data_IF_111234428488
#
_entry.id   IF_111234428488
#
_cell.length_a   1.000
_cell.length_b   1.000
_cell.length_c   1.000
_cell.angle_alpha   90.00
_cell.angle_beta   90.00
_cell.angle_gamma   90.00
#
_symmetry.space_group_name_H-M   'P 1'
#
loop_
_entity.id
_entity.type
_entity.pdbx_description
1 polymer ?
#
# COMPACT_ATOMS: atom_id res chain seq x y z
N UNK A 1 20.88 39.02 9.24
CA UNK A 1 21.05 37.45 8.80
C UNK A 1 20.10 37.88 7.55
N UNK A 2 20.54 36.98 5.78
CA UNK A 2 19.60 37.81 4.95
C UNK A 2 18.64 36.78 4.72
N UNK A 3 16.99 36.81 5.17
CA UNK A 3 16.22 35.87 4.60
C UNK A 3 15.93 35.41 3.75
N UNK A 4 16.26 36.07 2.42
CA UNK A 4 15.99 35.82 1.13
C UNK A 4 17.39 34.78 0.73
N UNK A 5 18.63 34.63 1.42
CA UNK A 5 19.44 33.31 1.05
C UNK A 5 19.24 32.16 2.04
N UNK A 6 18.71 32.66 3.58
CA UNK A 6 17.86 31.68 3.96
C UNK A 6 16.78 31.03 3.27
N UNK A 7 16.17 31.43 2.57
CA UNK A 7 14.85 31.13 1.98
C UNK A 7 15.19 29.99 0.32
N UNK A 8 16.28 30.60 -0.14
CA UNK A 8 16.67 29.99 -1.74
C UNK A 8 17.98 29.13 -0.92
N UNK A 9 18.33 28.89 0.32
CA UNK A 9 18.75 27.45 0.64
C UNK A 9 17.84 26.75 0.72
N UNK A 10 16.74 26.42 2.17
CA UNK A 10 16.07 25.53 2.10
C UNK A 10 15.10 24.93 0.93
N UNK A 11 14.69 26.27 -0.18
CA UNK A 11 14.28 25.68 -1.37
C UNK A 11 15.09 25.02 -2.17
N UNK A 12 16.16 25.23 -2.29
CA UNK A 12 17.29 24.37 -3.10
C UNK A 12 17.44 22.82 -2.24
N UNK A 13 17.40 23.29 -1.09
CA UNK A 13 17.52 21.08 0.09
C UNK A 13 16.02 20.54 -0.41
N UNK A 14 14.99 21.06 -0.69
CA UNK A 14 13.21 21.10 -0.66
C UNK A 14 13.54 20.27 -2.09
N UNK A 15 13.64 20.83 -3.21
CA UNK A 15 14.01 20.58 -4.85
C UNK A 15 14.74 19.03 -4.44
N UNK A 16 15.86 19.28 -3.77
CA UNK A 16 16.93 17.84 -3.87
C UNK A 16 16.21 16.38 -3.39
N UNK A 17 15.96 16.78 -2.29
CA UNK A 17 14.92 16.09 -2.04
C UNK A 17 13.34 15.44 -2.40
N UNK A 18 12.50 16.52 -3.54
CA UNK A 18 11.94 16.11 -4.11
C UNK A 18 12.34 14.97 -5.13
N UNK A 19 13.37 15.80 -5.78
CA UNK A 19 13.93 14.11 -7.19
C UNK A 19 14.14 13.52 -6.35
N UNK A 20 14.98 13.28 -5.21
CA UNK A 20 15.99 12.23 -4.76
C UNK A 20 14.19 10.93 -4.39
N UNK A 21 13.21 11.77 -3.72
CA UNK A 21 12.33 10.86 -2.93
C UNK A 21 11.46 10.00 -4.64
N UNK A 22 11.41 10.95 -5.61
CA UNK A 22 10.55 11.26 -7.23
C UNK A 22 11.54 9.84 -7.45
N UNK A 23 12.67 9.66 -7.86
CA UNK A 23 13.75 8.51 -8.21
C UNK A 23 13.51 7.19 -7.59
N UNK A 24 13.28 7.25 -6.13
CA UNK A 24 12.83 6.11 -5.55
C UNK A 24 11.90 5.64 -5.31
N UNK A 25 10.19 6.51 -5.99
CA UNK A 25 9.33 6.00 -6.07
C UNK A 25 9.04 5.53 -7.37
N UNK A 26 9.95 6.32 -8.46
CA UNK A 26 9.80 5.31 -9.71
C UNK A 26 10.28 3.98 -9.58
N UNK A 27 11.43 4.05 -9.13
CA UNK A 27 12.37 2.32 -8.78
C UNK A 27 10.66 1.43 -8.09
N UNK A 28 9.75 1.88 -6.76
CA UNK A 28 9.28 1.04 -6.05
C UNK A 28 8.06 1.10 -7.12
N UNK A 29 8.22 1.89 -7.94
CA UNK A 29 6.22 1.49 -9.66
C UNK A 29 6.80 0.81 -10.31
N UNK A 30 8.13 0.62 -10.66
CA UNK A 30 8.43 -0.16 -11.76
C UNK A 30 8.76 -1.60 -11.09
N UNK A 31 9.08 -1.95 -9.60
CA UNK A 31 8.81 -2.68 -8.94
C UNK A 31 7.20 -3.73 -8.73
N UNK A 32 6.71 -2.69 -8.23
CA UNK A 32 5.33 -2.47 -8.26
C UNK A 32 4.11 -3.64 -9.65
N UNK A 33 4.67 -3.12 -10.69
CA UNK A 33 4.62 -3.25 -12.27
C UNK A 33 4.59 -4.87 -12.22
N UNK A 34 6.02 -5.05 -11.88
CA UNK A 34 6.52 -6.59 -12.56
C UNK A 34 5.79 -7.44 -11.55
N UNK A 35 5.59 -7.23 -10.31
CA UNK A 35 5.38 -7.92 -9.14
C UNK A 35 3.75 -8.02 -9.91
N UNK A 36 2.67 -6.94 -10.26
CA UNK A 36 2.09 -7.51 -10.80
C UNK A 36 1.50 -8.19 -11.48
N UNK A 37 2.44 -8.24 -12.81
CA UNK A 37 2.44 -8.65 -13.47
C UNK A 37 2.67 -10.35 -13.47
N UNK A 38 3.47 -10.63 -12.67
CA UNK A 38 3.87 -11.77 -12.08
C UNK A 38 3.17 -12.43 -11.19
N UNK A 39 2.09 -11.75 -10.55
CA UNK A 39 0.67 -11.69 -9.80
C UNK A 39 -0.57 -12.31 -11.03
N UNK A 40 -0.75 -11.53 -11.98
CA UNK A 40 -1.71 -11.93 -12.99
C UNK A 40 -1.31 -12.80 -13.59
N UNK A 41 -0.33 -13.46 -14.16
CA UNK A 41 0.13 -14.36 -14.91
C UNK A 41 -0.12 -15.97 -13.88
N UNK A 42 0.45 -15.64 -12.80
CA UNK A 42 -0.23 -16.78 -11.60
C UNK A 42 -1.89 -16.87 -11.43
N UNK A 43 -2.26 -15.80 -11.27
CA UNK A 43 -4.04 -16.04 -11.22
C UNK A 43 -4.69 -16.60 -12.47
N UNK A 44 -3.94 -15.80 -13.63
CA UNK A 44 -4.47 -16.64 -15.42
C UNK A 44 -4.04 -18.60 -15.21
N UNK A 45 -2.81 -18.35 -14.54
CA UNK A 45 -2.81 -19.84 -14.43
C UNK A 45 -3.88 -20.73 -14.48
N UNK A 46 -3.93 -22.11 -15.63
CA UNK A 46 -5.38 -22.64 -15.39
C UNK A 46 -5.39 -23.81 -13.97
N UNK A 47 -4.10 -23.71 -14.40
CA UNK A 47 -3.32 -25.13 -12.93
C UNK A 47 -4.24 -24.73 -11.74
N UNK A 48 -3.93 -23.12 -11.11
CA UNK A 48 -3.84 -22.09 -9.98
C UNK A 48 -5.31 -22.51 -9.82
N UNK A 49 -6.20 -21.91 -10.87
CA UNK A 49 -7.51 -22.15 -10.72
C UNK A 49 -8.33 -22.72 -10.63
N UNK A 50 -7.74 -24.26 -10.96
CA UNK A 50 -8.54 -25.67 -10.31
C UNK A 50 -7.85 -25.83 -8.98
N UNK A 51 -7.04 -25.27 -8.40
CA UNK A 51 -6.74 -25.51 -7.00
C UNK A 51 -7.81 -24.84 -6.00
N UNK A 52 -9.07 -25.44 -5.62
CA UNK A 52 -9.79 -24.73 -4.70
C UNK A 52 -9.32 -24.67 -2.93
N UNK A 53 -8.07 -24.78 -3.01
CA UNK A 53 -7.30 -23.98 -2.35
C UNK A 53 -6.84 -22.57 -1.96
N UNK A 54 -6.85 -21.82 -2.99
CA UNK A 54 -6.59 -20.68 -3.14
C UNK A 54 -8.57 -20.01 -2.19
N UNK A 55 -8.33 -19.75 -1.53
CA UNK A 55 -9.45 -18.96 -0.67
C UNK A 55 -9.36 -17.75 -0.70
N UNK A 56 -10.73 -16.76 -1.32
CA UNK A 56 -10.53 -15.39 -1.18
C UNK A 56 -11.40 -15.24 0.03
N UNK A 57 -10.55 -14.23 0.84
CA UNK A 57 -11.60 -13.76 2.74
C UNK A 57 -13.06 -13.74 2.10
N UNK A 58 -13.88 -13.99 3.03
CA UNK A 58 -15.15 -13.63 3.83
C UNK A 58 -15.31 -12.05 3.95
N UNK A 59 -16.18 -11.62 2.18
CA UNK A 59 -16.87 -10.47 2.64
C UNK A 59 -17.16 -9.83 3.82
N UNK A 60 -18.08 -10.61 4.83
CA UNK A 60 -18.74 -10.55 5.80
C UNK A 60 -17.36 -9.37 7.07
N UNK A 61 -16.62 -10.01 7.16
CA UNK A 61 -15.20 -9.77 7.62
C UNK A 61 -14.92 -7.97 7.45
N UNK A 62 -14.28 -7.40 8.81
CA UNK A 62 -13.53 -6.27 8.71
C UNK A 62 -12.81 -5.81 7.56
N UNK A 63 -12.36 -4.38 7.24
CA UNK A 63 -11.58 -4.28 6.37
C UNK A 63 -10.52 -4.23 7.16
N UNK A 64 -8.77 -3.65 6.53
CA UNK A 64 -7.79 -3.32 7.20
C UNK A 64 -7.35 -2.19 6.61
N UNK A 65 -7.62 -0.90 7.01
CA UNK A 65 -6.76 0.10 6.73
C UNK A 65 -5.99 0.51 7.06
N UNK A 66 -4.74 1.14 6.10
CA UNK A 66 -3.51 1.76 6.23
C UNK A 66 -3.28 3.09 5.94
N UNK A 67 -3.14 4.01 6.70
CA UNK A 67 -3.58 5.82 6.84
C UNK A 67 -2.32 5.91 6.44
N UNK A 68 -1.75 6.12 5.61
CA UNK A 68 -0.27 7.17 5.47
C UNK A 68 -0.23 8.60 5.20
N UNK A 69 0.28 9.07 6.42
CA UNK A 69 0.41 10.77 6.35
C UNK A 69 1.86 11.29 7.00
N UNK A 70 2.32 12.32 6.94
CA UNK A 70 3.24 12.94 7.49
C UNK A 70 3.86 13.70 9.08
N UNK A 71 4.51 13.11 9.22
CA UNK A 71 4.81 13.45 10.51
C UNK A 71 5.20 15.29 10.11
N UNK A 72 5.19 15.61 9.14
CA UNK A 72 5.71 17.19 8.93
C UNK A 72 4.09 18.51 9.30
N UNK A 73 4.41 18.90 9.62
CA UNK A 73 3.53 20.17 9.44
C UNK A 73 3.54 21.18 8.22
N UNK A 74 2.74 21.89 7.55
CA UNK A 74 2.82 22.76 6.30
C UNK A 74 2.86 21.64 5.16
N UNK A 75 1.81 20.88 5.28
CA UNK A 75 2.38 20.24 4.08
C UNK A 75 0.49 20.49 3.03
N UNK A 76 0.47 21.23 3.09
CA UNK A 76 -1.26 21.94 2.30
C UNK A 76 -1.91 20.74 2.78
N UNK A 77 -2.80 20.42 1.97
CA UNK A 77 -3.78 19.27 2.31
C UNK A 77 -3.67 18.03 1.89
N UNK A 78 -2.48 17.32 2.00
CA UNK A 78 -2.14 16.11 2.72
C UNK A 78 -2.14 15.14 3.74
N UNK A 79 -2.06 16.02 5.21
CA UNK A 79 -2.58 15.55 5.72
C UNK A 79 -4.10 15.55 6.26
N UNK A 80 -4.28 16.71 5.88
CA UNK A 80 -6.24 16.72 5.66
C UNK A 80 -7.09 16.32 4.99
N UNK A 81 -6.80 15.52 3.19
CA UNK A 81 -7.36 14.62 3.07
C UNK A 81 -7.81 13.07 3.75
N UNK A 82 -6.44 12.81 4.11
CA UNK A 82 -6.27 11.13 4.46
C UNK A 82 -7.03 11.25 6.01
N UNK A 83 -6.48 12.18 6.73
CA UNK A 83 -7.43 12.63 8.35
C UNK A 83 -9.12 12.61 7.87
N UNK A 84 -9.57 13.15 6.96
CA UNK A 84 -11.16 12.92 6.56
C UNK A 84 -11.55 11.22 6.53
N UNK A 85 -10.67 10.60 5.33
CA UNK A 85 -11.13 9.71 5.47
C UNK A 85 -11.32 8.45 6.34
N UNK A 86 -10.11 9.14 7.52
CA UNK A 86 -10.14 8.05 8.76
C UNK A 86 -11.04 8.39 9.56
N UNK A 87 -11.76 9.23 9.29
CA UNK A 87 -12.63 10.41 10.42
C UNK A 87 -14.10 9.86 10.01
N UNK A 88 -14.25 9.06 8.77
CA UNK A 88 -15.63 8.92 7.75
C UNK A 88 -15.62 7.49 8.41
N UNK A 89 -14.44 6.81 8.27
CA UNK A 89 -14.58 5.44 8.45
C UNK A 89 -15.21 4.65 9.54
N UNK A 90 -16.18 4.06 9.09
CA UNK A 90 -16.71 3.05 10.80
C UNK A 90 -16.12 2.15 11.48
N UNK A 91 -17.03 1.41 12.17
CA UNK A 91 -16.50 0.18 13.42
C UNK A 91 -16.24 -0.94 12.72
N UNK A 92 -16.43 -1.22 11.39
CA UNK A 92 -16.22 -2.21 10.97
C UNK A 92 -14.72 -2.32 10.02
N UNK A 93 -14.17 -0.98 9.86
CA UNK A 93 -12.82 -0.50 9.85
C UNK A 93 -11.44 -0.81 10.81
N UNK A 94 -10.50 -1.77 11.09
CA UNK A 94 -9.72 -2.03 11.30
C UNK A 94 -8.35 -1.12 11.25
N UNK A 95 -8.06 0.14 11.92
CA UNK A 95 -7.17 1.22 11.50
C UNK A 95 -5.85 1.28 11.98
N UNK A 96 -4.86 1.03 10.92
CA UNK A 96 -3.53 1.18 11.15
C UNK A 96 -3.44 2.67 10.69
N UNK A 97 -2.33 3.62 11.64
CA UNK A 97 -2.19 4.69 11.19
C UNK A 97 -0.78 5.16 11.49
N UNK A 98 0.06 5.81 10.05
CA UNK A 98 1.23 6.02 10.12
C UNK A 98 1.63 7.43 10.02
N UNK A 99 2.13 8.29 11.02
CA UNK A 99 2.07 9.73 10.20
C UNK A 99 1.29 10.76 11.61
N UNK A 100 2.10 11.38 12.27
CA UNK A 100 2.12 11.52 13.16
C UNK A 100 1.02 13.01 13.30
N UNK A 101 0.84 13.73 12.19
CA UNK A 101 -0.01 14.85 11.65
C UNK A 101 -1.40 14.36 11.50
N UNK A 102 -1.32 13.03 11.47
CA UNK A 102 -3.11 12.62 10.67
C UNK A 102 -3.94 12.73 12.22
N UNK A 103 -4.89 13.15 12.21
CA UNK A 103 -6.05 13.15 13.49
C UNK A 103 -6.50 11.96 13.66
N UNK A 104 -5.91 11.52 14.87
CA UNK A 104 -6.03 9.95 15.66
C UNK A 104 -7.28 9.96 15.94
N UNK A 105 -7.67 9.11 15.80
CA UNK A 105 -9.36 8.89 16.28
C UNK A 105 -9.50 7.94 17.39
N UNK A 106 -10.54 7.68 17.90
CA UNK A 106 -10.30 7.14 19.02
C UNK A 106 -10.20 5.66 18.81
N UNK A 107 -10.46 5.03 18.04
CA UNK A 107 -10.05 3.47 17.96
C UNK A 107 -9.15 3.57 16.82
N UNK A 108 -8.18 3.14 16.82
CA UNK A 108 -7.00 2.73 16.35
C UNK A 108 -6.38 1.55 16.97
N UNK A 109 -5.85 0.72 16.23
CA UNK A 109 -5.75 -0.63 16.49
C UNK A 109 -3.83 -0.20 16.83
N UNK A 110 -3.03 0.48 15.69
CA UNK A 110 -1.96 0.52 15.75
C UNK A 110 -1.73 2.22 14.97
N UNK A 111 -0.88 2.69 15.86
CA UNK A 111 -0.73 4.19 15.38
C UNK A 111 0.91 4.07 15.64
N UNK A 112 1.70 5.12 14.53
CA UNK A 112 3.38 4.99 14.46
C UNK A 112 3.45 6.31 13.90
N UNK A 113 4.79 6.91 14.25
CA UNK A 113 5.23 8.09 13.05
C UNK A 113 5.98 7.37 12.14
N UNK A 114 6.31 8.10 10.87
CA UNK A 114 7.21 7.69 10.03
C UNK A 114 8.58 7.39 10.41
N UNK A 115 8.94 7.70 11.62
CA UNK A 115 9.97 7.25 12.10
C UNK A 115 9.84 5.84 13.13
N UNK A 116 9.01 5.88 13.63
CA UNK A 116 8.94 4.27 14.02
C UNK A 116 8.53 3.34 13.29
N UNK A 117 7.92 3.69 11.79
CA UNK A 117 7.55 3.00 11.24
C UNK A 117 9.18 2.30 10.29
N UNK A 118 9.94 3.41 9.94
CA UNK A 118 11.06 2.93 9.32
C UNK A 118 11.89 2.12 10.53
N UNK A 119 11.75 2.35 11.85
CA UNK A 119 12.84 1.46 12.51
C UNK A 119 11.88 -0.10 12.87
N UNK A 120 10.63 0.17 12.83
CA UNK A 120 9.80 -1.14 13.14
C UNK A 120 9.28 -1.39 11.69
N UNK A 121 9.44 -1.83 10.69
CA UNK A 121 9.21 -2.11 9.00
C UNK A 121 8.16 -3.52 9.39
N UNK A 122 8.68 -4.57 10.74
CA UNK A 122 8.28 -5.59 10.97
C UNK A 122 6.95 -5.86 11.57
N UNK A 123 6.27 -4.12 12.36
CA UNK A 123 5.01 -4.13 12.51
C UNK A 123 4.01 -4.64 11.42
N UNK A 124 4.35 -3.65 10.35
CA UNK A 124 3.74 -3.92 9.38
C UNK A 124 3.28 -5.14 8.32
N UNK A 125 4.30 -5.82 8.56
CA UNK A 125 4.85 -6.94 7.53
C UNK A 125 3.94 -8.08 8.57
N UNK A 126 3.87 -8.21 9.95
CA UNK A 126 2.83 -9.00 10.68
C UNK A 126 1.69 -8.70 10.57
N UNK A 127 1.36 -7.51 10.50
CA UNK A 127 0.14 -7.10 9.92
C UNK A 127 -0.57 -7.97 8.36
N UNK A 128 0.58 -7.98 7.41
CA UNK A 128 -0.11 -8.50 6.11
C UNK A 128 0.45 -9.88 6.32
N UNK A 129 1.41 -10.53 6.85
CA UNK A 129 1.42 -11.79 6.98
C UNK A 129 0.22 -12.45 7.38
N UNK A 130 -0.20 -11.83 8.31
CA UNK A 130 -1.87 -12.51 9.18
C UNK A 130 -3.03 -11.94 8.29
N UNK A 131 -3.29 -11.11 7.58
CA UNK A 131 -4.14 -10.59 6.45
C UNK A 131 -4.04 -12.27 5.37
N UNK A 132 -2.90 -12.28 4.85
CA UNK A 132 -2.97 -13.25 3.57
C UNK A 132 -2.88 -14.17 4.39
N UNK A 133 -2.55 -15.19 5.42
CA UNK A 133 -2.36 -16.59 5.86
C UNK A 133 -3.45 -16.92 6.66
N UNK A 134 -3.83 -16.10 7.58
CA UNK A 134 -5.39 -16.25 8.75
C UNK A 134 -6.34 -15.25 8.11
N UNK A 135 -6.21 -14.71 7.67
CA UNK A 135 -7.52 -13.97 6.83
C UNK A 135 -8.60 -13.35 7.91
N UNK A 136 -8.17 -12.85 8.65
CA UNK A 136 -9.19 -12.09 9.51
C UNK A 136 -9.86 -10.72 9.28
N UNK A 137 -10.07 -10.52 8.02
CA UNK A 137 -10.09 -8.83 7.19
C UNK A 137 -10.24 -9.54 5.71
N UNK A 138 -11.88 -9.22 5.38
CA UNK A 138 -11.89 -9.19 3.86
C UNK A 138 -10.73 -8.14 3.05
N UNK A 139 -10.48 -6.98 3.45
CA UNK A 139 -9.87 -6.77 2.12
C UNK A 139 -8.27 -5.94 3.17
N UNK A 140 -7.24 -5.64 2.47
CA UNK A 140 -6.20 -4.63 3.16
C UNK A 140 -6.45 -3.20 2.31
N UNK A 141 -6.19 -2.60 2.70
CA UNK A 141 -6.44 -0.91 1.66
C UNK A 141 -5.28 -0.13 2.07
N UNK A 142 -4.43 0.67 1.43
CA UNK A 142 -3.87 1.70 1.26
C UNK A 142 -4.69 3.09 1.70
N UNK A 143 -4.62 3.99 2.23
CA UNK A 143 -4.88 5.59 2.06
C UNK A 143 -4.26 6.16 2.40
N UNK A 144 -3.64 7.18 0.96
CA UNK A 144 -2.16 7.16 0.70
C UNK A 144 -2.85 9.05 -0.03
N UNK A 145 -1.61 9.84 -0.52
CA UNK A 145 -1.65 10.65 -1.37
C UNK A 145 -0.37 10.51 -2.54
N UNK A 146 -1.25 10.15 -3.35
CA UNK A 146 -0.73 9.93 -4.58
C UNK A 146 0.04 11.24 -5.23
N UNK A 147 1.31 10.97 -5.79
CA UNK A 147 2.04 12.35 -6.22
C UNK A 147 2.17 12.10 -8.12
N UNK A 148 1.49 13.13 -8.68
CA UNK A 148 1.30 13.34 -10.21
C UNK A 148 2.41 13.83 -10.57
N UNK A 149 2.55 14.84 -9.77
CA UNK A 149 3.55 16.23 -10.33
C UNK A 149 3.51 17.58 -8.88
N UNK A 150 4.55 18.57 -8.85
CA UNK A 150 4.36 19.42 -7.71
C UNK A 150 3.41 20.29 -7.94
N UNK A 151 2.09 20.53 -8.63
CA UNK A 151 0.42 20.80 -8.27
C UNK A 151 -0.38 20.30 -8.21
N UNK A 152 -0.11 18.55 -8.25
CA UNK A 152 -1.18 17.67 -8.14
C UNK A 152 -1.17 17.10 -7.31
N UNK A 153 -1.05 16.71 -6.06
CA UNK A 153 -1.21 15.64 -5.56
C UNK A 153 -2.85 15.02 -5.26
N UNK A 154 -3.16 13.87 -5.41
CA UNK A 154 -4.34 13.35 -4.55
C UNK A 154 -4.70 12.23 -3.89
N UNK A 155 -5.75 12.18 -2.89
CA UNK A 155 -6.02 11.01 -2.65
C UNK A 155 -6.53 10.12 -2.75
N UNK A 156 -5.98 8.59 -2.61
CA UNK A 156 -6.40 7.41 -3.17
C UNK A 156 -6.37 6.42 -1.85
N UNK A 157 -7.15 5.73 -2.85
CA UNK A 157 -7.75 4.77 -1.95
C UNK A 157 -6.77 3.34 -2.26
N UNK A 158 -5.91 2.34 -2.47
CA UNK A 158 -5.65 1.26 -3.07
C UNK A 158 -5.52 -0.29 -2.23
N UNK A 159 -6.65 -0.74 -2.91
CA UNK A 159 -6.46 -2.15 -2.21
C UNK A 159 -5.11 -3.18 -2.50
N UNK A 160 -5.04 -3.56 -1.82
CA UNK A 160 -3.24 -4.86 -1.47
C UNK A 160 -3.54 -5.87 -1.39
N UNK A 161 -5.05 -6.29 -1.18
CA UNK A 161 -5.27 -7.44 -0.74
C UNK A 161 -6.91 -7.80 -0.37
N UNK A 162 -7.67 -8.69 -0.74
CA UNK A 162 -6.99 -9.45 -1.99
C UNK A 162 -6.94 -8.29 -3.42
N UNK A 163 -5.41 -9.57 -4.48
CA UNK A 163 -5.60 -8.82 -5.82
C UNK A 163 -6.73 -8.43 -6.35
N UNK A 164 -7.67 -7.77 -7.42
CA UNK A 164 -8.29 -7.67 -7.77
C UNK A 164 -7.91 -8.34 -9.02
N UNK A 165 -8.85 -9.22 -9.66
CA UNK A 165 -8.93 -9.87 -10.72
C UNK A 165 -8.97 -9.34 -11.64
N UNK A 166 -8.06 -9.28 -12.59
CA UNK A 166 -7.42 -8.77 -13.85
C UNK A 166 -8.99 -8.45 -14.74
N UNK A 167 -9.11 -7.73 -14.89
CA UNK A 167 -10.46 -6.87 -15.93
C UNK A 167 -9.73 -7.81 -17.81
N UNK A 168 -8.90 -8.16 -17.85
CA UNK A 168 -8.52 -8.43 -19.38
C UNK A 168 -8.00 -9.90 -19.30
N UNK A 169 -8.45 -10.83 -19.70
CA UNK A 169 -7.90 -12.28 -19.84
C UNK A 169 -6.70 -11.82 -21.19
N UNK A 170 -5.33 -11.77 -20.07
CA UNK A 170 -4.32 -11.34 -21.86
C UNK A 170 -4.28 -12.83 -22.04
N UNK A 171 -3.74 -12.89 -23.30
CA UNK A 171 -3.96 -13.60 -24.50
C UNK A 171 -3.22 -14.90 -23.91
N UNK A 172 -4.71 -16.00 -23.42
CA UNK A 172 -3.96 -16.89 -22.50
C UNK A 172 -3.25 -18.00 -23.14
N UNK A 173 -2.70 -17.97 -24.38
CA UNK A 173 -1.36 -18.80 -24.97
C UNK A 173 -0.68 -17.91 -24.52
N UNK A 174 0.40 -17.18 -24.28
CA UNK A 174 1.10 -17.27 -24.24
C UNK A 174 1.91 -17.88 -22.98
N UNK A 175 1.56 -17.97 -22.10
CA UNK A 175 1.67 -18.81 -20.43
C UNK A 175 1.04 -19.89 -20.17
N UNK A 176 0.82 -20.78 -21.02
CA UNK A 176 -0.09 -22.12 -20.30
C UNK A 176 0.91 -22.63 -19.80
N UNK A 177 2.04 -23.07 -20.06
CA UNK A 177 3.26 -24.40 -19.90
C UNK A 177 4.15 -24.16 -18.88
N UNK A 178 3.59 -23.18 -17.84
CA UNK A 178 4.50 -23.38 -16.45
C UNK A 178 4.04 -24.35 -15.79
N UNK A 179 5.04 -25.49 -15.23
CA UNK A 179 4.42 -25.88 -13.60
C UNK A 179 5.14 -25.27 -12.53
N UNK A 180 4.01 -25.25 -11.49
CA UNK A 180 4.58 -24.89 -10.53
C UNK A 180 5.22 -25.63 -9.73
N UNK A 181 6.84 -25.74 -9.42
CA UNK A 181 7.02 -26.71 -8.33
C UNK A 181 7.01 -25.98 -6.81
N UNK A 182 5.88 -27.00 -5.99
CA UNK A 182 5.89 -26.79 -4.57
C UNK A 182 4.09 -26.57 -4.50
N UNK A 183 3.95 -26.09 -3.27
CA UNK A 183 2.46 -25.49 -2.82
C UNK A 183 2.65 -23.88 -3.76
N UNK A 184 1.42 -23.86 -4.30
CA UNK A 184 1.12 -22.76 -5.07
C UNK A 184 0.64 -21.95 -4.67
N UNK A 185 -0.24 -22.18 -3.08
CA UNK A 185 -1.23 -21.15 -2.28
C UNK A 185 0.23 -20.46 -1.41
N UNK A 186 1.34 -21.20 -1.07
CA UNK A 186 2.03 -20.86 -0.17
C UNK A 186 3.11 -19.76 -0.78
N UNK A 187 3.18 -20.09 -2.49
CA UNK A 187 3.77 -19.60 -3.20
C UNK A 187 3.55 -17.63 -3.43
N UNK A 188 1.86 -17.88 -3.41
CA UNK A 188 1.31 -16.45 -4.01
C UNK A 188 1.21 -16.00 -2.53
N UNK A 189 1.00 -16.62 -1.19
CA UNK A 189 1.33 -15.56 -0.25
C UNK A 189 2.87 -14.99 0.08
N UNK A 190 3.50 -15.73 -0.17
CA UNK A 190 5.10 -15.35 0.26
C UNK A 190 4.59 -14.19 -0.71
N UNK A 191 5.00 -14.26 -2.05
CA UNK A 191 4.79 -12.89 -2.96
C UNK A 191 4.02 -11.91 -2.72
N UNK A 192 2.30 -11.88 -1.91
CA UNK A 192 2.36 -10.91 -1.71
C UNK A 192 2.65 -10.45 -0.67
N UNK A 193 3.59 -10.92 0.31
CA UNK A 193 4.36 -10.38 1.62
C UNK A 193 5.58 -9.75 1.22
N UNK A 194 6.40 -10.33 0.24
CA UNK A 194 7.53 -9.36 0.02
C UNK A 194 7.32 -8.14 -0.94
#
# INVERSE_FOLDING_TARGET
MNVKAVVKVMNFHALLRVEASGQQALKYSTMEEELSDMMRILQNNQNLRLDKRIRLPDEGLPVLRIYLGSDLGFCGSVNTSVSSVLQHDGPDTEKIVIGRKLRRPAEVSVFLTQEEYRENFGVLRTHLERAVRQRPWSAVELVYNHYYNVTSVKQEIKRIYPLAEPEEVVDAHAWDDFEIEGDAQELLEDMMIS
#
